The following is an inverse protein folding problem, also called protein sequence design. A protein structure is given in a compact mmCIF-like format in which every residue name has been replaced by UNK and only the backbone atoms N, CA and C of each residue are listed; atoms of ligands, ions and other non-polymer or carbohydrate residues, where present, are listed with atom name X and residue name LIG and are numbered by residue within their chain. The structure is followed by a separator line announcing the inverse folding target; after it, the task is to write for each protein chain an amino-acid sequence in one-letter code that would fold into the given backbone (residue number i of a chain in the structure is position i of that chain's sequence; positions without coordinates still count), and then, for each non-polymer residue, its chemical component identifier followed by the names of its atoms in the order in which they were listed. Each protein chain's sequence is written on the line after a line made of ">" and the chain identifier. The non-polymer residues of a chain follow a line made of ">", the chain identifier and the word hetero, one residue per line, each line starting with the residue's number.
data_IF_657036526895
#
_entry.id   IF_657036526895
#
_cell.length_a   1.000
_cell.length_b   1.000
_cell.length_c   1.000
_cell.angle_alpha   90.00
_cell.angle_beta   90.00
_cell.angle_gamma   90.00
#
_symmetry.space_group_name_H-M   'P 1'
#
loop_
_entity.id
_entity.type
_entity.pdbx_description
1 polymer ?
#
# COMPACT_ATOMS: atom_id res chain seq x y z
N UNK A 1 17.37 -28.72 9.06
CA UNK A 1 16.84 -28.08 7.57
C UNK A 1 15.70 -27.17 7.74
N UNK A 2 16.19 -26.08 7.94
CA UNK A 2 14.89 -24.91 7.90
C UNK A 2 14.45 -24.98 6.65
N UNK A 3 13.26 -25.35 6.17
CA UNK A 3 12.66 -24.85 5.34
C UNK A 3 12.55 -23.25 4.95
N UNK A 4 12.80 -22.25 4.79
CA UNK A 4 12.97 -20.71 4.62
C UNK A 4 12.18 -20.86 3.03
N UNK A 5 10.86 -20.53 3.53
CA UNK A 5 10.20 -20.15 2.27
C UNK A 5 10.34 -18.97 2.31
N UNK A 6 10.65 -18.73 0.38
CA UNK A 6 10.68 -17.11 0.34
C UNK A 6 9.89 -16.45 0.60
N UNK A 7 10.23 -15.39 1.62
CA UNK A 7 9.25 -14.03 1.84
C UNK A 7 8.07 -13.73 0.91
N UNK A 8 6.93 -13.25 1.24
CA UNK A 8 6.22 -12.13 0.58
C UNK A 8 7.07 -10.95 -0.74
N UNK A 9 8.05 -10.77 -0.28
CA UNK A 9 8.57 -9.33 -0.56
C UNK A 9 9.59 -9.85 -1.24
N UNK A 10 9.99 -9.66 -1.89
CA UNK A 10 10.62 -10.19 -3.82
C UNK A 10 12.17 -9.11 -3.69
N UNK A 11 13.38 -9.76 -3.27
CA UNK A 11 14.70 -9.15 -2.91
C UNK A 11 14.94 -8.00 -4.15
N UNK A 12 14.53 -7.91 -5.70
CA UNK A 12 14.93 -6.95 -6.44
C UNK A 12 14.07 -6.35 -6.49
N UNK A 13 12.66 -6.31 -5.98
CA UNK A 13 11.78 -5.29 -5.03
C UNK A 13 11.94 -4.01 -4.01
N UNK A 14 13.06 -5.12 -3.09
CA UNK A 14 13.62 -4.10 -2.13
C UNK A 14 14.74 -3.32 -2.26
N UNK A 15 15.73 -4.03 -3.45
CA UNK A 15 16.73 -3.20 -3.83
C UNK A 15 16.25 -1.89 -4.72
N UNK A 16 15.21 -1.86 -5.20
CA UNK A 16 14.75 -1.04 -5.49
C UNK A 16 13.93 -0.08 -5.26
N UNK A 17 13.13 -0.14 -3.85
CA UNK A 17 12.80 0.74 -3.26
C UNK A 17 14.17 1.64 -2.31
N UNK A 18 15.00 0.22 -1.87
CA UNK A 18 16.11 1.38 -1.69
C UNK A 18 16.84 2.35 -2.24
N UNK A 19 17.19 2.77 -3.66
CA UNK A 19 17.34 3.18 -4.64
C UNK A 19 16.83 4.66 -4.42
N UNK A 20 15.53 4.63 -4.47
CA UNK A 20 14.46 5.73 -4.11
C UNK A 20 14.42 6.31 -2.78
N UNK A 21 14.91 6.09 -1.81
CA UNK A 21 14.40 6.13 -0.37
C UNK A 21 15.06 7.21 0.01
N UNK A 22 16.24 8.23 -0.64
CA UNK A 22 16.83 9.69 -0.75
C UNK A 22 15.43 10.50 -1.19
N UNK A 23 15.08 10.69 -2.29
CA UNK A 23 14.06 10.84 -2.91
C UNK A 23 12.82 10.88 -2.96
N UNK A 24 12.73 9.94 -2.01
CA UNK A 24 10.84 9.74 -1.24
C UNK A 24 9.86 11.04 -0.93
N UNK A 25 10.34 11.71 -0.36
CA UNK A 25 10.11 12.85 -0.04
C UNK A 25 9.79 14.32 -0.78
N UNK A 26 10.06 13.80 -2.00
CA UNK A 26 10.75 14.85 -3.13
C UNK A 26 8.88 14.93 -3.64
N UNK A 27 7.83 16.39 -3.35
CA UNK A 27 6.66 15.84 -4.06
C UNK A 27 6.88 16.27 -5.58
N UNK A 28 7.77 16.69 -6.44
CA UNK A 28 8.59 16.56 -7.52
C UNK A 28 9.18 15.28 -8.22
N UNK A 29 9.57 14.85 -7.07
CA UNK A 29 10.33 13.62 -7.53
C UNK A 29 9.73 12.23 -8.29
N UNK A 30 9.89 10.61 -7.99
CA UNK A 30 9.81 9.74 -8.25
C UNK A 30 8.60 9.39 -7.78
N UNK A 31 8.45 9.74 -6.06
CA UNK A 31 7.20 9.19 -5.63
C UNK A 31 5.90 10.40 -5.83
N UNK A 32 6.33 11.42 -6.79
CA UNK A 32 4.82 12.39 -6.74
C UNK A 32 3.37 11.82 -7.45
N UNK A 33 3.73 11.02 -7.91
CA UNK A 33 2.18 10.67 -8.51
C UNK A 33 1.62 9.83 -6.69
N UNK A 34 2.36 9.44 -5.98
CA UNK A 34 2.16 8.34 -4.57
C UNK A 34 1.52 9.66 -3.80
N UNK A 35 2.25 10.72 -3.72
CA UNK A 35 2.33 11.96 -2.96
C UNK A 35 0.60 12.62 -3.37
N UNK A 36 0.58 13.13 -4.73
CA UNK A 36 -0.92 13.42 -4.96
C UNK A 36 -1.85 12.55 -5.18
N UNK A 37 -1.39 11.11 -4.88
CA UNK A 37 -2.87 10.46 -4.31
C UNK A 37 -3.19 10.29 -3.22
N UNK A 38 -1.96 10.60 -2.57
CA UNK A 38 -2.06 9.91 -0.67
C UNK A 38 -2.98 10.43 -0.05
N UNK A 39 -3.65 12.14 0.13
CA UNK A 39 -4.69 12.51 0.21
C UNK A 39 -6.29 11.77 0.44
N UNK A 40 -6.51 11.01 -1.19
CA UNK A 40 -7.68 10.11 -1.31
C UNK A 40 -7.66 9.29 -0.78
N UNK A 41 -6.35 8.47 -0.85
CA UNK A 41 -6.57 7.14 -0.30
C UNK A 41 -6.33 7.07 1.23
N UNK A 42 -5.88 8.17 1.90
CA UNK A 42 -5.63 7.94 3.52
C UNK A 42 -7.38 8.78 3.94
N UNK A 43 -8.08 9.49 3.41
CA UNK A 43 -8.96 9.86 3.34
C UNK A 43 -10.29 9.10 3.43
N UNK A 44 -10.03 8.01 2.32
CA UNK A 44 -10.96 6.82 2.39
C UNK A 44 -10.85 6.11 3.20
N UNK A 45 -9.86 5.47 3.53
CA UNK A 45 -9.26 4.52 5.01
C UNK A 45 -9.85 5.70 6.46
N UNK A 46 -9.89 6.69 6.17
CA UNK A 46 -9.98 7.49 7.66
C UNK A 46 -11.86 7.50 7.21
N UNK A 47 -12.28 7.68 6.22
CA UNK A 47 -14.06 7.57 6.30
C UNK A 47 -14.77 6.41 6.70
N UNK A 48 -13.84 5.33 6.90
CA UNK A 48 -14.18 4.05 7.05
C UNK A 48 -14.35 3.34 8.26
N UNK A 49 -13.31 3.93 9.13
CA UNK A 49 -12.67 3.82 10.55
C UNK A 49 -13.24 4.83 11.68
N UNK A 50 -14.70 4.47 11.85
CA UNK A 50 -14.67 5.84 13.01
C UNK A 50 -14.16 6.22 14.26
N UNK A 51 -13.56 5.01 14.90
CA UNK A 51 -12.52 5.24 16.15
C UNK A 51 -11.26 4.98 15.65
N UNK A 52 -10.30 5.79 15.94
CA UNK A 52 -9.20 6.24 16.31
C UNK A 52 -8.52 4.78 17.34
N UNK A 53 -7.64 4.36 16.46
CA UNK A 53 -6.78 3.11 17.38
C UNK A 53 -5.75 3.02 16.75
N UNK A 54 -5.16 1.28 17.28
CA UNK A 54 -3.88 1.33 16.75
C UNK A 54 -4.17 1.09 15.13
N UNK A 55 -2.95 1.31 13.85
CA UNK A 55 -2.82 1.12 12.44
C UNK A 55 -1.62 0.35 12.05
N UNK A 56 -1.93 -0.65 11.29
CA UNK A 56 -0.54 -1.02 11.10
C UNK A 56 -0.49 -0.91 9.44
N UNK A 57 0.66 0.19 9.15
CA UNK A 57 0.72 0.36 7.73
C UNK A 57 2.02 -0.54 7.00
N UNK A 58 1.38 -2.00 5.91
CA UNK A 58 2.09 -3.03 5.39
C UNK A 58 2.86 -2.51 4.22
N UNK A 59 4.14 -2.41 3.98
CA UNK A 59 4.88 -2.24 3.00
C UNK A 59 4.96 -0.21 2.84
N UNK A 60 5.01 0.30 4.05
CA UNK A 60 5.02 2.00 4.23
C UNK A 60 6.00 2.55 3.36
N UNK A 61 6.73 1.94 3.43
CA UNK A 61 8.17 3.02 2.03
C UNK A 61 8.25 3.62 3.12
N UNK A 62 8.84 4.98 2.60
CA UNK A 62 9.37 5.97 3.71
C UNK A 62 8.16 6.74 4.07
N UNK A 63 6.67 6.16 4.10
CA UNK A 63 5.96 6.79 5.65
C UNK A 63 4.82 7.92 5.07
N UNK A 64 4.70 7.82 3.52
CA UNK A 64 3.88 8.42 3.31
C UNK A 64 2.05 8.65 3.59
N UNK A 65 1.70 7.26 3.45
CA UNK A 65 0.52 6.77 4.07
C UNK A 65 0.18 6.76 5.45
N UNK A 66 1.52 6.51 6.04
CA UNK A 66 1.87 6.42 7.88
C UNK A 66 1.91 7.62 8.75
N UNK A 67 2.47 8.76 8.01
CA UNK A 67 2.27 9.94 8.68
C UNK A 67 0.94 10.67 8.83
N UNK A 68 0.29 10.45 7.41
CA UNK A 68 -0.68 11.15 7.37
C UNK A 68 -2.50 10.83 8.65
N UNK A 69 -1.87 8.96 8.39
CA UNK A 69 -2.72 8.69 9.47
C UNK A 69 -2.52 8.94 11.19
N UNK A 70 -1.06 8.91 11.52
CA UNK A 70 -0.44 9.79 12.47
C UNK A 70 -1.17 11.26 12.66
N UNK A 71 -1.15 11.98 11.73
CA UNK A 71 -2.12 12.87 11.73
C UNK A 71 -3.54 13.29 11.69
N UNK A 72 -4.10 11.83 11.44
CA UNK A 72 -5.57 12.06 11.36
C UNK A 72 -5.66 11.40 13.40
N UNK A 73 -4.78 10.90 13.30
CA UNK A 73 -4.59 10.31 15.03
C UNK A 73 -4.38 8.97 15.48
N UNK A 74 -4.61 8.19 14.51
CA UNK A 74 -4.43 6.76 14.47
C UNK A 74 -3.07 6.34 15.22
N UNK A 75 -2.61 5.35 16.32
CA UNK A 75 -1.31 4.81 16.72
C UNK A 75 -1.00 3.62 15.46
N UNK A 76 0.24 4.60 14.96
CA UNK A 76 0.60 4.03 13.66
C UNK A 76 1.96 3.38 13.87
N UNK A 77 2.19 1.75 13.40
CA UNK A 77 3.36 1.22 13.07
C UNK A 77 3.41 0.92 11.91
N UNK A 78 4.52 1.16 10.77
CA UNK A 78 4.80 1.52 9.94
C UNK A 78 5.91 0.41 9.25
N UNK A 79 5.45 -0.60 9.12
CA UNK A 79 6.85 -1.94 8.24
C UNK A 79 6.99 -1.51 6.77
N UNK A 80 8.07 -1.94 6.68
CA UNK A 80 8.52 -2.07 5.59
C UNK A 80 10.14 -2.93 5.52
N UNK A 81 10.07 -4.11 4.25
CA UNK A 81 11.21 -5.26 4.14
C UNK A 81 12.96 -4.52 3.89
N UNK A 82 12.51 -3.34 3.23
CA UNK A 82 13.50 -2.41 2.69
C UNK A 82 13.82 -1.31 3.95
N UNK A 83 14.92 -1.03 4.23
CA UNK A 83 15.66 -0.51 5.48
C UNK A 83 15.99 0.89 4.99
N UNK A 84 16.21 1.13 4.01
CA UNK A 84 16.84 2.65 3.31
C UNK A 84 15.31 3.20 3.29
N UNK A 85 13.87 3.29 2.82
CA UNK A 85 13.36 3.73 3.12
C UNK A 85 12.24 3.88 4.58
N UNK A 86 12.47 2.83 5.57
CA UNK A 86 12.61 2.69 6.94
C UNK A 86 13.13 4.19 7.64
N UNK A 87 14.53 3.91 7.42
CA UNK A 87 15.32 5.03 7.88
C UNK A 87 14.73 6.70 7.61
N UNK A 88 14.98 6.86 5.94
CA UNK A 88 14.21 7.82 5.52
C UNK A 88 12.18 8.40 6.64
N UNK A 89 12.04 7.31 6.44
CA UNK A 89 10.71 7.22 7.36
C UNK A 89 10.71 8.39 8.50
N UNK A 90 11.73 7.19 9.34
CA UNK A 90 12.06 7.54 10.94
C UNK A 90 12.72 9.35 11.00
N UNK A 91 13.91 9.53 9.91
CA UNK A 91 13.93 10.97 9.78
C UNK A 91 13.16 11.82 9.63
N UNK A 92 12.13 11.84 8.98
CA UNK A 92 11.22 12.57 8.50
C UNK A 92 9.75 12.55 9.24
N UNK A 93 9.52 11.81 10.13
CA UNK A 93 8.75 11.99 11.48
C UNK A 93 9.51 12.67 12.48
N UNK A 94 10.75 12.34 12.71
CA UNK A 94 11.65 13.05 13.85
C UNK A 94 11.50 14.68 13.30
N UNK A 95 11.25 15.34 12.03
CA UNK A 95 12.26 16.32 11.89
C UNK A 95 10.48 16.79 12.04
N UNK A 96 9.34 16.34 11.46
CA UNK A 96 8.09 16.81 11.18
C UNK A 96 7.35 16.81 13.44
N UNK A 97 8.07 16.38 13.72
CA UNK A 97 7.43 16.20 15.17
C UNK A 97 6.50 15.04 15.64
N UNK A 98 6.25 14.14 14.96
CA UNK A 98 5.35 13.06 14.55
C UNK A 98 5.44 11.92 15.71
N UNK A 99 4.58 11.17 16.89
CA UNK A 99 4.66 10.52 17.11
C UNK A 99 3.77 9.16 16.27
N UNK A 100 4.62 8.22 16.02
CA UNK A 100 4.76 7.09 15.17
C UNK A 100 5.92 5.98 15.19
N UNK A 101 5.49 5.00 14.89
CA UNK A 101 7.14 3.97 15.18
C UNK A 101 7.08 3.28 13.79
N UNK A 102 8.42 2.79 13.54
CA UNK A 102 8.39 2.48 12.01
C UNK A 102 9.67 1.43 12.53
N UNK A 103 9.37 0.36 11.64
CA UNK A 103 10.12 -0.96 11.43
C UNK A 103 10.56 -1.51 10.26
N UNK A 104 12.09 -1.95 10.20
CA UNK A 104 11.85 -2.69 8.86
C UNK A 104 11.82 -4.34 9.58
N UNK A 105 10.27 -4.84 9.12
CA UNK A 105 9.86 -6.30 9.03
C UNK A 105 8.84 -6.45 8.30
N UNK A 106 8.94 -7.69 7.46
CA UNK A 106 7.80 -8.32 6.97
C UNK A 106 6.85 -8.57 7.48
N UNK A 107 5.20 -8.71 6.74
CA UNK A 107 4.15 -9.25 7.45
C UNK A 107 3.96 -10.44 8.43
N UNK A 108 4.97 -11.19 8.01
CA UNK A 108 5.54 -12.74 8.07
C UNK A 108 5.83 -12.84 9.61
N UNK A 109 6.83 -11.73 9.91
CA UNK A 109 7.52 -11.72 10.95
C UNK A 109 6.62 -11.24 12.12
N UNK A 110 5.56 -10.33 11.61
CA UNK A 110 4.64 -10.04 12.98
C UNK A 110 3.41 -10.65 13.47
N UNK A 111 3.75 -11.30 12.49
CA UNK A 111 1.69 -12.96 12.15
C UNK A 111 3.14 -13.84 13.49
N UNK A 112 4.44 -14.19 13.09
CA UNK A 112 4.99 -14.72 14.51
C UNK A 112 5.21 -14.39 15.79
N UNK A 113 4.75 -12.91 15.69
CA UNK A 113 5.22 -12.33 16.54
C UNK A 113 3.83 -12.29 17.69
N UNK A 114 2.93 -12.93 16.67
CA UNK A 114 1.40 -12.65 17.47
C UNK A 114 0.84 -11.37 17.44
N UNK A 115 1.21 -10.32 16.70
CA UNK A 115 0.15 -9.01 16.21
C UNK A 115 -0.64 -8.95 15.79
N UNK A 116 -1.53 -8.43 16.52
CA UNK A 116 -2.99 -7.90 15.81
C UNK A 116 -3.09 -6.34 15.93
N UNK A 117 -3.93 -6.06 14.71
CA UNK A 117 -4.36 -4.62 14.88
C UNK A 117 -5.84 -4.66 14.26
N UNK A 118 -6.82 -3.32 14.64
CA UNK A 118 -7.81 -3.05 14.43
C UNK A 118 -7.98 -2.53 12.95
N UNK A 119 -7.18 -2.15 12.20
CA UNK A 119 -6.71 -1.59 11.43
C UNK A 119 -5.48 -1.80 10.60
N UNK A 120 -5.77 -2.67 9.47
CA UNK A 120 -4.38 -2.30 8.41
C UNK A 120 -4.74 -2.43 7.40
N UNK A 121 -3.18 -1.56 6.52
CA UNK A 121 -2.95 -1.07 5.37
C UNK A 121 -2.42 -1.72 4.54
N UNK A 122 -2.07 -1.71 3.30
CA UNK A 122 -1.51 -2.20 2.20
C UNK A 122 -1.58 -1.60 1.04
N UNK A 123 -0.97 -0.48 0.97
CA UNK A 123 -1.24 0.57 -0.31
C UNK A 123 0.25 0.39 -1.49
N UNK A 124 -0.45 -0.40 -2.85
CA UNK A 124 0.56 -0.15 -3.36
C UNK A 124 1.66 -1.77 -2.96
N UNK A 125 1.17 -2.20 -2.76
CA UNK A 125 2.03 -3.10 -2.11
C UNK A 125 1.88 -4.60 -2.96
N UNK A 126 0.54 -5.27 -3.57
CA UNK A 126 -0.23 -6.19 -3.82
C UNK A 126 0.34 -6.99 -5.28
N UNK A 127 0.83 -5.98 -6.27
CA UNK A 127 1.48 -6.24 -7.08
C UNK A 127 2.62 -6.43 -6.96
N UNK A 128 3.81 -6.32 -5.80
CA UNK A 128 4.82 -6.83 -5.91
C UNK A 128 5.10 -8.01 -4.99
N UNK A 129 4.14 -7.91 -4.69
CA UNK A 129 4.58 -9.76 -3.50
C UNK A 129 4.20 -11.09 -5.26
N UNK A 130 4.84 -11.91 -4.45
CA UNK A 130 5.04 -13.20 -4.95
C UNK A 130 3.77 -14.13 -5.52
N UNK A 131 3.32 -13.80 -4.38
CA UNK A 131 1.34 -14.88 -4.39
C UNK A 131 0.79 -13.49 -3.37
N UNK A 132 -0.28 -13.03 -4.26
CA UNK A 132 -1.10 -12.21 -3.67
C UNK A 132 -2.44 -12.96 -2.24
N UNK A 133 -2.42 -14.48 -2.75
CA UNK A 133 -3.72 -14.94 -1.94
C UNK A 133 -2.52 -15.66 -0.57
N UNK A 134 -1.42 -15.53 -0.87
CA UNK A 134 -0.49 -16.02 0.47
C UNK A 134 -0.37 -14.49 1.59
N UNK A 135 0.15 -13.58 0.73
CA UNK A 135 0.16 -12.45 1.34
C UNK A 135 -1.47 -11.96 2.06
N UNK A 136 -2.93 -12.21 1.49
CA UNK A 136 -4.20 -12.00 1.95
C UNK A 136 -4.20 -12.99 2.67
N UNK A 137 -3.66 -13.57 2.86
CA UNK A 137 -3.79 -14.83 3.85
C UNK A 137 -2.49 -14.12 5.61
N UNK A 138 -1.12 -13.90 5.10
CA UNK A 138 -0.62 -13.29 5.80
C UNK A 138 -1.40 -11.98 6.74
N UNK A 139 -2.01 -11.11 5.92
CA UNK A 139 -2.40 -9.90 6.69
C UNK A 139 -3.62 -10.03 7.29
N UNK A 140 -4.48 -11.58 6.50
CA UNK A 140 -5.97 -11.81 7.75
C UNK A 140 -5.55 -12.15 9.31
N UNK A 141 -4.28 -12.92 9.30
CA UNK A 141 -3.55 -12.91 10.32
C UNK A 141 -3.19 -11.70 11.73
N UNK A 142 -2.56 -10.48 10.71
CA UNK A 142 -2.70 -9.07 11.46
C UNK A 142 -3.82 -8.59 11.84
N UNK A 143 -5.42 -8.82 11.52
CA UNK A 143 -6.37 -8.55 12.22
C UNK A 143 -6.98 -8.95 12.88
N UNK A 144 -7.68 -7.89 14.20
CA UNK A 144 -8.44 -8.23 15.26
C UNK A 144 -9.53 -8.73 14.69
N UNK A 145 -10.08 -9.66 15.85
CA UNK A 145 -11.79 -10.11 15.27
C UNK A 145 -12.82 -8.61 14.67
N UNK A 146 -13.27 -8.45 13.85
CA UNK A 146 -13.81 -6.87 13.66
C UNK A 146 -13.31 -5.91 12.72
N UNK A 147 -11.76 -6.34 12.39
CA UNK A 147 -10.76 -5.41 11.73
C UNK A 147 -11.09 -5.51 10.14
N UNK A 148 -10.27 -4.47 9.43
CA UNK A 148 -10.61 -4.22 8.05
C UNK A 148 -8.97 -4.35 8.28
N UNK A 149 -8.98 -4.55 7.04
CA UNK A 149 -7.75 -4.08 5.60
C UNK A 149 -8.48 -3.65 4.48
N UNK A 150 -7.18 -2.41 4.29
CA UNK A 150 -7.31 -1.37 3.23
C UNK A 150 -6.52 -1.90 2.27
N UNK A 151 -6.45 -1.93 0.90
CA UNK A 151 -5.42 -2.09 -0.20
C UNK A 151 -5.55 -1.18 -1.40
N UNK A 152 -4.97 -0.68 -2.08
CA UNK A 152 -4.94 -0.07 -3.29
C UNK A 152 -3.88 -1.04 -3.73
N UNK A 153 -4.23 -0.81 -5.36
CA UNK A 153 -3.92 -1.51 -6.08
C UNK A 153 -3.82 -0.85 -7.81
N UNK A 154 -3.54 -0.98 -8.94
CA UNK A 154 -3.58 -1.11 -10.46
C UNK A 154 -4.48 -2.28 -10.97
N UNK A 155 -5.43 -2.13 -11.73
CA UNK A 155 -6.36 -2.85 -12.03
C UNK A 155 -6.10 -3.18 -13.27
N UNK A 156 -5.98 -4.72 -13.41
CA UNK A 156 -5.60 -5.04 -14.99
C UNK A 156 -6.72 -5.19 -15.95
N UNK A 157 -6.86 -3.68 -16.48
CA UNK A 157 -7.45 -3.71 -17.20
C UNK A 157 -6.94 -3.37 -18.96
N UNK A 158 -7.22 -3.27 -20.17
CA UNK A 158 -6.55 -2.43 -21.44
C UNK A 158 -6.62 -1.01 -20.82
N UNK A 159 -7.59 -0.47 -19.88
CA UNK A 159 -7.21 1.25 -20.03
C UNK A 159 -6.06 1.25 -19.04
N UNK A 160 -6.02 0.65 -18.35
CA UNK A 160 -4.48 0.77 -16.93
C UNK A 160 -3.22 0.35 -17.73
N UNK A 161 -3.31 -0.51 -18.87
CA UNK A 161 -1.96 -0.91 -19.59
C UNK A 161 -1.87 0.48 -20.69
N UNK A 162 -2.81 1.22 -21.19
CA UNK A 162 -3.08 1.72 -21.85
C UNK A 162 -2.56 3.49 -21.48
N UNK A 163 -3.39 3.86 -19.71
CA UNK A 163 -2.44 4.95 -19.14
C UNK A 163 -1.11 4.57 -18.51
N UNK A 164 -0.87 3.39 -18.37
CA UNK A 164 0.65 2.69 -18.16
C UNK A 164 1.57 3.40 -19.03
N UNK A 165 1.45 2.92 -20.17
CA UNK A 165 2.14 3.12 -21.27
C UNK A 165 2.77 4.85 -21.47
N UNK A 166 1.28 5.63 -21.54
CA UNK A 166 1.05 6.43 -21.37
C UNK A 166 1.73 7.92 -20.61
N UNK A 167 1.56 6.97 -19.49
CA UNK A 167 1.95 7.36 -18.07
C UNK A 167 3.54 7.53 -18.24
N UNK A 168 3.86 5.95 -18.87
CA UNK A 168 5.21 5.62 -18.54
C UNK A 168 5.80 6.85 -19.61
N UNK A 169 5.55 7.31 -20.56
CA UNK A 169 6.30 8.20 -21.70
C UNK A 169 6.14 9.54 -21.05
N UNK A 170 4.91 10.47 -20.17
CA UNK A 170 5.02 11.10 -19.17
C UNK A 170 5.69 11.16 -18.04
N UNK A 171 5.78 9.71 -17.23
CA UNK A 171 6.35 9.69 -16.09
C UNK A 171 7.43 8.90 -16.87
N UNK A 172 8.33 8.48 -17.72
CA UNK A 172 9.55 7.74 -17.87
C UNK A 172 10.26 8.68 -17.88
N UNK A 173 10.48 10.01 -17.19
CA UNK A 173 11.00 11.15 -17.11
C UNK A 173 11.46 10.95 -15.65
N UNK A 174 10.71 10.17 -14.44
CA UNK A 174 10.10 10.09 -13.40
C UNK A 174 10.57 9.15 -12.73
N UNK A 175 10.41 7.83 -13.75
CA UNK A 175 10.63 6.70 -13.28
C UNK A 175 11.23 5.34 -14.04
N UNK A 176 12.12 4.58 -13.97
CA UNK A 176 12.96 3.90 -14.82
C UNK A 176 11.96 2.80 -15.71
N UNK A 177 11.91 2.79 -16.73
CA UNK A 177 11.00 1.82 -17.44
C UNK A 177 10.94 0.41 -17.08
N UNK A 178 9.57 -0.37 -16.98
CA UNK A 178 9.60 -1.53 -16.02
C UNK A 178 9.13 -1.88 -14.98
N UNK A 179 8.97 -0.67 -14.11
CA UNK A 179 8.62 -0.54 -12.74
C UNK A 179 7.12 -1.33 -12.62
N UNK A 180 5.97 -1.60 -13.43
CA UNK A 180 4.83 -2.20 -13.30
C UNK A 180 5.23 -3.12 -14.63
N UNK A 181 4.79 -4.78 -13.98
CA UNK A 181 4.01 -5.75 -14.82
C UNK A 181 3.05 -5.58 -14.83
N UNK A 182 2.31 -4.91 -16.00
CA UNK A 182 0.76 -5.19 -16.06
C UNK A 182 0.44 -6.66 -15.73
N UNK A 183 0.86 -7.37 -16.04
CA UNK A 183 0.33 -8.93 -15.83
C UNK A 183 0.23 -9.53 -13.92
N UNK A 184 1.08 -8.07 -13.28
CA UNK A 184 0.99 -8.52 -11.92
C UNK A 184 -0.22 -7.25 -11.29
N UNK A 185 -1.19 -6.89 -12.30
CA UNK A 185 -2.04 -6.32 -11.76
C UNK A 185 -3.40 -7.06 -11.32
N UNK A 186 -3.93 -6.56 -10.65
CA UNK A 186 -4.82 -7.62 -9.93
C UNK A 186 -6.47 -6.89 -10.16
N UNK A 187 -7.65 -7.61 -10.64
CA UNK A 187 -8.76 -7.09 -10.91
C UNK A 187 -9.74 -7.36 -9.70
N UNK A 188 -10.39 -6.73 -9.53
CA UNK A 188 -11.43 -6.57 -7.59
C UNK A 188 -11.89 -7.70 -7.58
N UNK A 189 -12.47 -8.69 -8.84
CA UNK A 189 -13.03 -9.72 -8.77
C UNK A 189 -11.99 -10.86 -8.36
N UNK A 190 -10.64 -10.99 -8.82
CA UNK A 190 -9.71 -11.74 -8.30
C UNK A 190 -8.92 -11.30 -6.99
N UNK A 191 -9.04 -9.83 -6.36
CA UNK A 191 -8.43 -9.87 -5.41
C UNK A 191 -9.36 -10.57 -4.22
N UNK A 192 -10.96 -10.63 -4.34
CA UNK A 192 -12.07 -11.03 -3.72
C UNK A 192 -11.77 -12.57 -4.17
N UNK A 193 -11.65 -13.07 -5.33
CA UNK A 193 -11.00 -14.51 -4.93
C UNK A 193 -10.01 -15.14 -4.55
N UNK A 194 -9.05 -14.18 -4.46
CA UNK A 194 -8.17 -14.67 -3.63
C UNK A 194 -7.81 -14.17 -2.07
N UNK A 195 -9.06 -13.27 -1.57
CA UNK A 195 -8.73 -12.87 -0.40
C UNK A 195 -9.86 -14.29 0.26
N UNK A 196 -11.21 -14.84 -0.42
CA UNK A 196 -11.78 -15.71 0.91
C UNK A 196 -11.55 -16.83 1.46
N UNK A 197 -9.86 -17.64 0.64
CA UNK A 197 -9.36 -18.83 1.46
C UNK A 197 -8.87 -18.51 2.71
N UNK A 198 -8.66 -17.15 2.70
CA UNK A 198 -7.92 -16.44 3.92
C UNK A 198 -9.00 -15.93 4.78
N UNK A 199 -10.60 -16.31 4.61
CA UNK A 199 -11.77 -15.69 5.72
C UNK A 199 -11.91 -14.12 5.35
N UNK A 200 -11.19 -13.48 4.33
CA UNK A 200 -11.81 -12.49 3.55
C UNK A 200 -12.52 -11.83 3.18
N UNK A 201 -13.24 -11.43 3.15
CA UNK A 201 -14.69 -10.53 2.36
C UNK A 201 -14.33 -9.38 1.52
N UNK A 202 -14.51 -9.14 0.50
CA UNK A 202 -14.24 -7.38 0.14
C UNK A 202 -15.96 -6.88 0.24
N UNK A 203 -15.94 -5.86 1.18
CA UNK A 203 -17.38 -4.72 1.04
C UNK A 203 -17.54 -3.55 0.64
N UNK A 204 -16.06 -2.86 0.35
CA UNK A 204 -16.26 -1.59 -0.17
C UNK A 204 -15.28 -1.92 -1.20
N UNK A 205 -15.19 -0.97 -2.84
CA UNK A 205 -14.45 -0.34 -3.12
C UNK A 205 -14.31 0.72 -3.79
N UNK A 206 -13.45 1.67 -4.41
CA UNK A 206 -13.33 3.20 -4.91
C UNK A 206 -12.56 3.13 -5.42
N UNK A 207 -12.63 3.77 -6.99
CA UNK A 207 -11.85 4.18 -7.89
C UNK A 207 -11.32 5.54 -7.65
N UNK A 208 -10.06 5.75 -8.58
CA UNK A 208 -9.31 6.97 -7.83
C UNK A 208 -9.42 7.36 -9.06
N UNK A 209 -9.25 8.35 -9.77
CA UNK A 209 -9.47 9.22 -11.41
C UNK A 209 -8.98 10.54 -11.31
N UNK A 210 -7.99 10.87 -12.25
CA UNK A 210 -7.36 12.18 -12.51
C UNK A 210 -8.18 13.12 -12.77
N UNK A 211 -8.13 14.51 -12.03
CA UNK A 211 -8.73 15.61 -12.91
C UNK A 211 -8.09 15.82 -13.26
N UNK A 212 -7.83 16.34 -14.76
CA UNK A 212 -6.80 17.09 -15.78
C UNK A 212 -7.29 18.68 -15.76
N UNK A 213 -8.02 19.07 -15.10
CA UNK A 213 -8.65 20.59 -14.98
C UNK A 213 -8.20 20.83 -13.81
N UNK A 214 -8.48 20.26 -12.55
CA UNK A 214 -8.30 20.66 -11.41
C UNK A 214 -6.66 19.90 -11.00
N UNK A 215 -5.82 19.08 -11.52
CA UNK A 215 -4.72 18.16 -11.56
C UNK A 215 -5.07 18.27 -10.22
N UNK A 216 -5.61 17.22 -9.70
CA UNK A 216 -6.01 16.63 -8.39
C UNK A 216 -6.48 15.11 -8.79
N UNK A 217 -6.42 14.34 -7.80
CA UNK A 217 -7.10 13.19 -7.67
C UNK A 217 -8.55 13.43 -6.71
N UNK A 218 -9.25 12.27 -7.42
CA UNK A 218 -10.71 12.27 -6.83
C UNK A 218 -11.34 10.51 -7.09
N UNK A 219 -11.97 10.24 -5.36
CA UNK A 219 -12.19 9.08 -5.44
C UNK A 219 -13.96 9.10 -6.53
N UNK A 220 -13.82 7.80 -7.80
CA UNK A 220 -14.68 7.56 -8.66
C UNK A 220 -15.12 6.27 -8.42
N UNK A 221 -16.40 5.87 -9.20
CA UNK A 221 -16.96 4.62 -9.35
C UNK A 221 -16.15 3.98 -10.33
N UNK A 222 -15.41 4.71 -11.05
CA UNK A 222 -14.61 4.19 -12.34
C UNK A 222 -13.58 3.09 -11.76
N UNK A 223 -13.41 2.07 -11.57
CA UNK A 223 -12.22 1.41 -10.90
C UNK A 223 -11.11 0.83 -12.25
N UNK A 224 -11.16 1.31 -13.40
CA UNK A 224 -10.80 0.44 -14.29
C UNK A 224 -8.98 1.04 -14.59
N UNK A 225 -8.30 1.83 -13.65
CA UNK A 225 -6.94 2.13 -13.75
C UNK A 225 -6.65 1.45 -12.28
N UNK A 226 -7.36 2.15 -11.51
CA UNK A 226 -6.68 1.96 -9.52
C UNK A 226 -7.88 1.63 -9.17
N UNK A 227 -7.81 1.08 -8.00
CA UNK A 227 -9.26 1.18 -6.79
C UNK A 227 -8.71 0.88 -4.99
N UNK A 228 -9.19 1.47 -4.84
CA UNK A 228 -9.14 1.42 -3.15
C UNK A 228 -10.10 0.04 -2.79
N UNK A 229 -9.67 -0.96 -1.94
CA UNK A 229 -10.38 -2.36 -1.23
C UNK A 229 -10.37 -2.28 0.11
N UNK A 230 -11.50 -2.48 0.70
CA UNK A 230 -11.74 -2.64 2.30
C UNK A 230 -12.15 -3.92 2.22
N UNK A 231 -11.71 -5.22 3.02
CA UNK A 231 -11.82 -6.09 2.97
C UNK A 231 -11.64 -5.90 4.68
N UNK A 232 -12.81 -7.26 5.36
CA UNK A 232 -12.90 -7.69 6.56
C UNK A 232 -12.96 -8.94 6.43
N UNK A 233 -12.81 -9.53 8.29
CA UNK A 233 -12.48 -11.45 7.85
C UNK A 233 -14.50 -11.28 8.12
N UNK A 234 -14.86 -12.36 7.19
CA UNK A 234 -15.86 -12.90 7.10
C UNK A 234 -16.80 -13.35 8.21
#
# INVERSE_FOLDING_TARGET
>A
MTNTQPGSALPDEIAKFNRLAAEWWDPAGPMAPLHAMNPLRTGWVDSHVPERGRLLDVGCGAGLAAEAFARMGFDVLGIDAAADPIAAATAHAEDAGLSLAYRVATAEALVAEGMRFPVVTALEVIEHVTDPAQFLALLSRLLEPGGSLFISTLNRTLRSLAVGKIGAEYIARLLPAGTHEWRRFITPAELDRAARPAGLRLVATRGMSYDLRERTWRGSADLSVNYLAMLRLA
#
